data_IF_682808994302
#
_entry.id   IF_682808994302
#
_cell.length_a   1.000
_cell.length_b   1.000
_cell.length_c   1.000
_cell.angle_alpha   90.00
_cell.angle_beta   90.00
_cell.angle_gamma   90.00
#
_symmetry.space_group_name_H-M   'P 1'
#
loop_
_entity.id
_entity.type
_entity.pdbx_description
1 polymer ?
#
# COMPACT_ATOMS: atom_id res chain seq x y z
N UNK A 1 23.77 -6.65 13.09
CA UNK A 1 22.72 -6.60 12.29
C UNK A 1 21.59 -5.55 12.73
N UNK A 2 21.10 -4.45 11.58
CA UNK A 2 20.38 -3.79 11.71
C UNK A 2 18.80 -4.09 12.66
N UNK A 3 18.34 -5.82 12.35
CA UNK A 3 17.01 -5.56 12.48
C UNK A 3 17.20 -6.28 13.67
N UNK A 4 18.36 -7.12 14.23
CA UNK A 4 18.65 -7.44 15.44
C UNK A 4 18.52 -6.75 16.38
N UNK A 5 19.33 -5.23 16.50
CA UNK A 5 19.58 -4.32 17.63
C UNK A 5 18.43 -3.38 17.66
N UNK A 6 16.96 -3.96 17.07
CA UNK A 6 15.73 -3.07 17.09
C UNK A 6 15.25 -3.45 18.43
N UNK A 7 14.29 -2.78 18.88
CA UNK A 7 13.23 -2.90 20.04
C UNK A 7 11.99 -3.12 19.27
N UNK A 8 11.40 -4.12 20.21
CA UNK A 8 10.31 -4.67 19.20
C UNK A 8 9.16 -3.45 18.49
N UNK A 9 9.23 -2.45 19.44
CA UNK A 9 8.69 -1.70 18.40
C UNK A 9 8.91 -1.50 17.30
N UNK A 10 9.90 -0.87 17.25
CA UNK A 10 10.96 -0.69 15.92
C UNK A 10 10.72 -1.95 14.77
N UNK A 11 10.88 -3.16 15.42
CA UNK A 11 10.96 -4.38 14.52
C UNK A 11 9.56 -4.71 14.00
N UNK A 12 8.31 -4.07 14.61
CA UNK A 12 6.74 -4.18 14.33
C UNK A 12 6.89 -3.12 13.30
N UNK A 13 7.33 -1.79 13.82
CA UNK A 13 6.80 -0.60 12.82
C UNK A 13 7.72 -1.30 11.18
N UNK A 14 8.56 -2.15 11.14
CA UNK A 14 9.44 -2.39 9.87
C UNK A 14 8.67 -3.82 9.43
N UNK A 15 8.21 -4.47 10.15
CA UNK A 15 7.33 -5.23 9.75
C UNK A 15 6.28 -5.12 8.71
N UNK A 16 5.45 -4.10 9.27
CA UNK A 16 4.01 -3.14 8.87
C UNK A 16 4.77 -2.58 7.65
N UNK A 17 5.25 -2.10 7.32
CA UNK A 17 6.21 -1.52 6.11
C UNK A 17 6.42 -2.45 5.10
N UNK A 18 6.81 -3.67 5.75
CA UNK A 18 7.09 -4.89 4.74
C UNK A 18 5.47 -5.31 3.98
N UNK A 19 4.81 -5.79 4.92
CA UNK A 19 3.61 -6.06 4.34
C UNK A 19 3.21 -5.31 3.90
N UNK A 20 2.80 -3.82 4.06
CA UNK A 20 2.21 -3.24 3.58
C UNK A 20 2.87 -2.86 1.80
N UNK A 21 4.12 -2.98 1.88
CA UNK A 21 4.75 -2.94 0.31
C UNK A 21 4.62 -3.92 -0.24
N UNK A 22 4.40 -5.39 -0.23
CA UNK A 22 3.89 -6.83 -0.44
C UNK A 22 2.84 -6.39 -0.96
N UNK A 23 1.54 -5.99 -0.06
CA UNK A 23 0.29 -5.94 -0.48
C UNK A 23 -0.01 -4.77 -1.95
N UNK A 24 0.70 -3.21 -1.67
CA UNK A 24 0.75 -2.53 -2.85
C UNK A 24 1.32 -2.84 -3.89
N UNK A 25 2.29 -3.90 -4.34
CA UNK A 25 3.11 -4.43 -4.93
C UNK A 25 2.50 -5.20 -6.24
N UNK A 26 1.48 -6.30 -5.10
CA UNK A 26 0.34 -7.20 -5.58
C UNK A 26 -0.73 -6.72 -6.43
N UNK A 27 -1.31 -5.56 -5.47
CA UNK A 27 -2.23 -4.49 -6.06
C UNK A 27 -1.50 -3.85 -7.44
N UNK A 28 -0.34 -3.11 -7.94
CA UNK A 28 -0.08 -2.76 -8.91
C UNK A 28 -0.26 -3.67 -10.04
N UNK A 29 0.15 -4.78 -9.43
CA UNK A 29 0.69 -5.96 -10.80
C UNK A 29 -0.88 -6.79 -11.04
N UNK A 30 -1.59 -6.30 -10.58
CA UNK A 30 -3.29 -6.91 -10.65
C UNK A 30 -4.00 -5.49 -11.78
N UNK A 31 -3.58 -4.11 -11.47
CA UNK A 31 -3.81 -3.01 -12.20
C UNK A 31 -2.98 -2.79 -13.25
N UNK A 32 -1.94 -3.16 -13.45
CA UNK A 32 -1.10 -2.73 -14.49
C UNK A 32 -1.43 -4.41 -15.78
N UNK A 33 -1.55 -5.58 -15.41
CA UNK A 33 -1.66 -6.85 -15.82
C UNK A 33 -2.95 -6.87 -16.76
N UNK A 34 -3.15 -7.59 -17.91
CA UNK A 34 -4.40 -8.10 -18.71
C UNK A 34 -5.74 -6.81 -18.82
N UNK A 35 -5.04 -6.05 -19.11
CA UNK A 35 -5.91 -4.39 -18.83
C UNK A 35 -7.04 -4.75 -20.09
N UNK A 36 -7.14 -5.90 -21.09
CA UNK A 36 -8.21 -6.40 -21.86
C UNK A 36 -9.53 -6.86 -20.48
N UNK A 37 -8.84 -7.82 -19.71
CA UNK A 37 -9.76 -8.48 -18.67
C UNK A 37 -10.75 -7.01 -17.75
N UNK A 38 -11.76 -7.58 -17.13
CA UNK A 38 -12.21 -6.60 -16.44
C UNK A 38 -11.35 -6.84 -14.84
N UNK A 39 -11.91 -6.05 -14.21
CA UNK A 39 -11.21 -5.91 -12.85
C UNK A 39 -11.57 -7.41 -11.99
N UNK A 40 -12.77 -8.10 -12.05
CA UNK A 40 -13.10 -9.51 -11.36
C UNK A 40 -12.73 -10.62 -12.58
N UNK A 41 -12.39 -10.43 -13.78
CA UNK A 41 -11.29 -11.34 -14.54
C UNK A 41 -9.79 -11.16 -14.13
N UNK A 42 -9.23 -9.91 -14.00
CA UNK A 42 -8.52 -9.76 -13.28
C UNK A 42 -7.80 -10.42 -12.10
N UNK A 43 -8.56 -10.49 -11.31
CA UNK A 43 -9.09 -11.18 -9.72
C UNK A 43 -8.79 -12.30 -9.85
N UNK A 44 -9.71 -13.34 -10.68
CA UNK A 44 -9.90 -14.41 -10.30
C UNK A 44 -8.54 -15.14 -10.91
N UNK A 45 -7.96 -14.55 -12.23
CA UNK A 45 -6.77 -15.30 -13.17
C UNK A 45 -5.50 -14.89 -12.28
N UNK A 46 -5.60 -13.55 -11.19
CA UNK A 46 -4.14 -13.84 -10.45
C UNK A 46 -3.35 -14.85 -10.35
N UNK A 47 -2.16 -14.97 -10.30
CA UNK A 47 -1.93 -16.07 -10.23
C UNK A 47 0.11 -15.46 -8.83
N UNK A 48 0.19 -16.10 -7.90
CA UNK A 48 -0.76 -16.80 -7.04
C UNK A 48 -2.21 -16.75 -6.50
N UNK A 49 -2.93 -17.56 -6.71
CA UNK A 49 -4.21 -17.28 -6.37
C UNK A 49 -4.75 -16.27 -5.22
N UNK A 50 -5.74 -15.44 -5.45
CA UNK A 50 -6.07 -14.54 -4.33
C UNK A 50 -6.84 -14.99 -3.31
N UNK A 51 -6.77 -15.13 -1.80
CA UNK A 51 -7.83 -15.65 -1.05
C UNK A 51 -9.24 -14.95 -1.05
N UNK A 52 -10.09 -15.81 -1.20
CA UNK A 52 -11.28 -15.28 -0.97
C UNK A 52 -11.91 -14.45 -0.70
N UNK A 53 -11.61 -14.17 0.76
CA UNK A 53 -11.82 -13.28 1.68
C UNK A 53 -11.37 -11.87 1.70
N UNK A 54 -9.89 -11.81 0.37
CA UNK A 54 -9.52 -10.54 0.12
C UNK A 54 -10.15 -9.90 -1.08
N UNK A 55 -10.87 -10.98 -2.18
CA UNK A 55 -11.00 -10.67 -3.22
C UNK A 55 -12.08 -9.05 -3.82
N UNK A 56 -13.02 -9.28 -2.46
CA UNK A 56 -13.83 -7.74 -2.54
C UNK A 56 -12.93 -6.37 -1.96
N UNK A 57 -12.18 -6.87 -0.94
CA UNK A 57 -11.11 -5.52 -0.51
C UNK A 57 -10.06 -5.14 -1.17
N UNK A 58 -9.93 -5.81 -2.04
CA UNK A 58 -8.80 -5.36 -3.63
C UNK A 58 -9.53 -5.04 -4.64
N UNK A 59 -10.80 -5.41 -4.79
CA UNK A 59 -11.56 -4.93 -6.06
C UNK A 59 -11.68 -3.41 -5.74
N UNK A 60 -12.29 -3.40 -4.73
CA UNK A 60 -12.46 -2.16 -3.97
C UNK A 60 -11.72 -0.66 -4.11
N UNK A 61 -10.10 -1.67 -3.02
CA UNK A 61 -8.86 -0.91 -3.73
C UNK A 61 -8.64 -0.41 -5.24
N UNK A 62 -8.48 -1.46 -6.30
CA UNK A 62 -8.64 -1.40 -7.30
C UNK A 62 -9.80 -0.08 -8.42
N UNK A 63 -10.72 -0.21 -7.82
CA UNK A 63 -11.60 1.07 -7.72
C UNK A 63 -11.33 2.35 -7.90
N UNK A 64 -11.13 2.46 -6.11
CA UNK A 64 -10.37 4.00 -6.20
C UNK A 64 -9.22 4.12 -6.12
N UNK A 65 -8.11 3.17 -6.48
CA UNK A 65 -6.60 3.91 -6.78
C UNK A 65 -6.36 3.43 -7.76
N UNK A 66 -5.40 4.51 -8.59
CA UNK A 66 -5.30 4.39 -10.00
C UNK A 66 -3.90 3.57 -9.53
N UNK A 67 -3.38 2.94 -10.55
CA UNK A 67 -1.57 2.46 -10.64
C UNK A 67 -0.99 3.53 -10.51
N UNK A 68 -0.94 5.09 -10.42
CA UNK A 68 -0.21 5.92 -10.79
C UNK A 68 -0.27 6.11 -9.17
N UNK A 69 -1.66 6.79 -8.42
CA UNK A 69 -1.61 6.89 -6.86
C UNK A 69 -0.69 5.69 -6.07
N UNK A 70 -0.95 4.37 -6.81
CA UNK A 70 -0.20 3.29 -6.17
C UNK A 70 1.37 3.60 -5.95
N UNK A 71 1.75 3.91 -7.12
CA UNK A 71 3.28 4.26 -7.08
C UNK A 71 4.03 5.21 -6.76
N UNK A 72 2.74 5.56 -6.41
CA UNK A 72 3.44 6.69 -5.19
C UNK A 72 3.74 7.04 -3.75
N UNK A 73 1.91 6.26 -4.04
CA UNK A 73 2.37 5.48 -2.21
C UNK A 73 3.21 4.33 -2.19
N UNK A 74 4.00 3.78 -2.97
CA UNK A 74 5.15 2.56 -2.88
C UNK A 74 6.46 3.64 -2.57
N UNK A 75 6.18 4.79 -3.38
CA UNK A 75 7.55 5.52 -3.13
C UNK A 75 7.59 6.32 -2.04
N UNK A 76 7.05 6.41 -1.31
CA UNK A 76 6.46 7.24 -0.34
C UNK A 76 6.77 6.40 0.95
N UNK A 77 6.44 4.79 0.83
CA UNK A 77 6.33 4.16 1.76
C UNK A 77 8.22 4.07 2.04
N UNK A 78 8.60 3.94 0.71
CA UNK A 78 10.44 3.75 0.76
C UNK A 78 11.02 4.69 1.23
N UNK A 79 10.36 5.45 1.05
CA UNK A 79 11.07 7.20 1.98
C UNK A 79 11.21 6.59 3.27
N UNK A 80 9.83 6.64 3.94
CA UNK A 80 9.50 6.74 5.15
C UNK A 80 10.10 5.31 6.16
N UNK A 81 10.62 4.09 5.21
CA UNK A 81 11.20 3.17 5.94
C UNK A 81 13.15 4.10 5.57
N UNK A 82 13.38 4.61 4.51
CA UNK A 82 14.72 5.11 4.81
C UNK A 82 15.13 6.36 5.59
N UNK A 83 14.12 6.96 6.08
CA UNK A 83 14.03 7.58 7.24
C UNK A 83 13.60 7.34 8.61
N UNK A 84 13.15 6.05 8.48
CA UNK A 84 13.16 5.03 9.78
C UNK A 84 14.57 4.60 10.11
N UNK A 85 14.99 4.08 9.12
CA UNK A 85 16.41 3.71 9.19
C UNK A 85 17.73 4.80 9.45
N UNK A 86 17.32 6.04 9.43
CA UNK A 86 18.13 7.09 9.44
C UNK A 86 17.91 7.32 11.43
N UNK A 87 16.68 7.17 11.78
CA UNK A 87 16.25 7.79 13.14
C UNK A 87 16.35 9.09 13.40
N UNK A 88 16.03 9.79 12.01
CA UNK A 88 15.81 11.00 11.99
C UNK A 88 14.98 12.13 13.14
N UNK A 89 13.40 11.19 12.86
CA UNK A 89 12.57 11.81 13.67
C UNK A 89 11.90 10.39 14.28
N UNK A 90 10.90 10.93 14.76
CA UNK A 90 9.59 10.35 15.44
C UNK A 90 9.18 9.50 14.44
N UNK A 91 9.10 8.30 15.08
CA UNK A 91 8.41 7.26 13.76
C UNK A 91 7.05 7.20 13.92
N UNK A 92 6.26 7.14 14.55
CA UNK A 92 4.88 7.34 15.07
C UNK A 92 4.49 8.44 14.15
N UNK A 93 4.87 9.65 14.73
CA UNK A 93 4.31 11.22 13.96
C UNK A 93 4.88 10.49 12.60
N UNK A 94 6.11 10.14 11.78
CA UNK A 94 5.99 10.07 10.56
C UNK A 94 4.55 9.40 9.94
N UNK A 95 4.59 7.96 10.40
CA UNK A 95 4.07 7.32 9.62
C UNK A 95 2.38 7.40 10.00
N UNK A 96 1.68 8.03 11.09
CA UNK A 96 0.92 8.55 10.93
C UNK A 96 1.18 9.98 9.98
N UNK A 97 1.69 10.88 10.03
CA UNK A 97 1.43 11.92 8.47
C UNK A 97 1.58 11.27 7.34
N UNK A 98 2.30 10.43 6.95
CA UNK A 98 2.24 9.61 5.85
C UNK A 98 1.13 9.39 5.69
N UNK A 99 0.21 8.31 6.48
CA UNK A 99 -1.14 7.59 5.92
C UNK A 99 -2.07 8.67 6.08
N UNK A 100 -2.17 10.05 6.69
CA UNK A 100 -2.88 10.93 7.22
C UNK A 100 -3.12 11.65 5.65
N UNK A 101 -2.24 11.95 4.94
CA UNK A 101 -1.90 12.94 3.78
C UNK A 101 -2.29 11.59 2.85
N UNK A 102 -2.04 10.65 2.31
CA UNK A 102 -2.36 10.09 1.15
C UNK A 102 -3.43 9.65 1.47
N UNK A 103 -4.02 9.17 2.46
CA UNK A 103 -5.61 8.65 2.46
C UNK A 103 -6.76 9.73 2.43
N UNK A 104 -6.50 10.77 2.70
CA UNK A 104 -6.62 11.92 2.39
C UNK A 104 -7.02 12.36 1.53
N UNK A 105 -5.83 11.67 0.62
CA UNK A 105 -6.00 12.74 -1.13
C UNK A 105 -7.11 12.17 -1.63
N UNK A 106 -7.15 10.58 -1.52
CA UNK A 106 -8.12 9.34 -2.09
C UNK A 106 -9.63 9.89 -1.49
N UNK A 107 -9.58 10.04 -0.09
CA UNK A 107 -11.08 10.52 0.23
C UNK A 107 -11.76 11.84 -0.18
N UNK A 108 -10.93 12.66 -0.86
CA UNK A 108 -11.05 13.72 -1.57
C UNK A 108 -11.82 13.57 -2.72
N UNK A 109 -10.44 12.45 -3.52
CA UNK A 109 -11.27 12.18 -4.97
C UNK A 109 -12.40 11.32 -5.00
N UNK A 110 -12.58 10.40 -3.57
CA UNK A 110 -13.75 8.93 -4.27
C UNK A 110 -14.86 10.60 -3.63
N UNK A 111 -15.02 11.40 -2.80
CA UNK A 111 -15.71 12.55 -2.42
C UNK A 111 -16.23 13.07 -3.66
N UNK A 112 -15.02 13.20 -4.69
CA UNK A 112 -15.72 14.15 -5.77
C UNK A 112 -16.48 13.81 -6.74
N UNK A 113 -16.09 12.57 -6.48
CA UNK A 113 -17.06 11.28 -7.95
C UNK A 113 -18.40 10.73 -7.24
N UNK A 114 -19.05 11.38 -6.01
CA UNK A 114 -20.08 11.02 -5.58
C UNK A 114 -21.10 12.46 -5.60
N UNK A 115 -20.49 13.47 -5.65
CA UNK A 115 -20.80 14.77 -6.33
C UNK A 115 -21.20 14.66 -7.41
#
# INVERSE_FOLDING_TARGET
>A
EFISNMSNYEKNFIEIIIILRSFIIKILDIQKNNKNLSIDERIESYKPPIFWKDKDRIKNILKIWSANNLEKFLSNLNIIETEFKRNDLNQDTQFYYFLTQNLSKISLKNTNNFI
#
